data_IF_399697372782
#
_entry.id   IF_399697372782
#
_cell.length_a   1.000
_cell.length_b   1.000
_cell.length_c   1.000
_cell.angle_alpha   90.00
_cell.angle_beta   90.00
_cell.angle_gamma   90.00
#
_symmetry.space_group_name_H-M   'P 1'
#
loop_
_entity.id
_entity.type
_entity.pdbx_description
1 polymer ?
#
# COMPACT_ATOMS: atom_id res chain seq x y z
N UNK A 1 17.42 11.70 2.91
CA UNK A 1 16.90 13.16 2.91
C UNK A 1 16.63 14.05 3.98
N UNK A 2 17.57 13.37 5.09
CA UNK A 2 17.83 14.40 6.24
C UNK A 2 18.33 16.11 6.27
N UNK A 3 19.04 15.94 5.36
CA UNK A 3 19.63 17.35 4.65
C UNK A 3 18.59 18.40 4.37
N UNK A 4 17.52 17.74 3.54
CA UNK A 4 16.17 19.11 2.82
C UNK A 4 14.91 18.56 4.24
N UNK A 5 15.04 18.80 5.40
CA UNK A 5 14.01 18.83 6.16
C UNK A 5 13.39 19.66 6.48
N UNK A 6 14.12 20.60 6.16
CA UNK A 6 13.50 22.77 6.44
C UNK A 6 12.93 23.17 4.96
N UNK A 7 13.24 21.84 3.80
CA UNK A 7 12.84 22.66 2.29
C UNK A 7 11.67 21.84 2.23
N UNK A 8 10.38 22.94 2.02
CA UNK A 8 9.06 22.40 2.33
C UNK A 8 8.91 21.89 0.81
N UNK A 9 9.49 22.68 -0.15
CA UNK A 9 8.79 22.62 -1.79
C UNK A 9 9.37 21.20 -2.14
N UNK A 10 10.54 20.41 -1.92
CA UNK A 10 10.91 19.11 -2.00
C UNK A 10 9.83 18.17 -1.83
N UNK A 11 9.89 18.26 -0.22
CA UNK A 11 8.76 17.64 0.54
C UNK A 11 7.48 17.73 0.33
N UNK A 12 6.93 18.66 -0.31
CA UNK A 12 5.30 18.41 -0.79
C UNK A 12 5.26 18.12 -2.32
N UNK A 13 6.59 18.06 -3.14
CA UNK A 13 6.50 17.54 -4.12
C UNK A 13 7.12 16.02 -4.39
N UNK A 14 7.68 15.51 -3.57
CA UNK A 14 7.92 14.28 -3.13
C UNK A 14 7.03 13.45 -2.61
N UNK A 15 6.23 14.01 -2.00
CA UNK A 15 5.04 13.56 -1.16
C UNK A 15 3.86 13.23 -2.36
N UNK A 16 3.43 14.32 -3.30
CA UNK A 16 2.62 14.83 -4.28
C UNK A 16 3.08 13.16 -5.16
N UNK A 17 4.18 13.33 -5.48
CA UNK A 17 4.49 12.36 -6.42
C UNK A 17 4.51 10.75 -6.21
N UNK A 18 4.58 10.45 -4.37
CA UNK A 18 4.68 9.20 -4.16
C UNK A 18 3.76 8.97 -3.79
N UNK A 19 2.67 9.61 -3.60
CA UNK A 19 0.83 9.37 -3.61
C UNK A 19 0.73 9.47 -5.16
N UNK A 20 0.52 9.74 -6.10
CA UNK A 20 1.04 9.52 -7.83
C UNK A 20 0.96 8.47 -8.42
N UNK A 21 2.33 7.93 -7.56
CA UNK A 21 2.66 6.88 -7.89
C UNK A 21 2.24 5.80 -7.44
N UNK A 22 2.94 4.80 -7.13
CA UNK A 22 1.94 3.44 -6.26
C UNK A 22 0.79 3.60 -5.87
N UNK A 23 0.52 4.35 -5.04
CA UNK A 23 -0.56 4.34 -4.08
C UNK A 23 -2.16 5.00 -5.06
N UNK A 24 -2.06 5.58 -5.62
CA UNK A 24 -2.99 6.47 -6.41
C UNK A 24 -2.92 5.98 -7.86
N UNK A 25 -2.33 5.29 -8.46
CA UNK A 25 -1.81 5.00 -9.95
C UNK A 25 -3.28 4.43 -10.54
N UNK A 26 -4.18 3.75 -9.89
CA UNK A 26 -5.20 3.12 -10.45
C UNK A 26 -6.16 4.52 -10.66
N UNK A 27 -6.31 5.39 -9.43
CA UNK A 27 -6.93 6.70 -9.56
C UNK A 27 -6.58 7.58 -10.65
N UNK A 28 -5.42 7.85 -10.41
CA UNK A 28 -4.66 8.78 -11.43
C UNK A 28 -4.82 8.08 -13.15
N UNK A 29 -4.68 6.69 -13.40
CA UNK A 29 -5.04 6.11 -13.99
C UNK A 29 -6.85 6.58 -14.85
N UNK A 30 -7.79 6.48 -14.47
CA UNK A 30 -8.72 6.57 -14.49
C UNK A 30 -9.22 8.03 -14.86
N UNK A 31 -8.45 8.45 -13.99
CA UNK A 31 -8.49 10.36 -14.37
C UNK A 31 -8.36 10.49 -15.44
N UNK A 32 -6.82 9.76 -16.12
CA UNK A 32 -6.49 10.63 -17.16
C UNK A 32 -7.06 10.19 -18.52
N UNK A 33 -7.96 8.68 -18.38
CA UNK A 33 -8.43 8.28 -19.12
C UNK A 33 -9.92 9.17 -19.72
N UNK A 34 -9.98 9.21 -18.55
CA UNK A 34 -11.06 10.18 -18.43
C UNK A 34 -11.16 11.62 -18.81
N UNK A 35 -10.48 12.03 -18.43
CA UNK A 35 -9.92 13.56 -19.05
C UNK A 35 -9.78 13.67 -20.87
N UNK A 36 -9.47 12.57 -20.84
CA UNK A 36 -8.66 12.43 -22.43
C UNK A 36 -10.23 11.72 -23.41
N UNK A 37 -10.98 11.18 -22.82
CA UNK A 37 -12.17 10.91 -23.56
C UNK A 37 -13.22 12.33 -23.25
N UNK A 38 -12.92 13.25 -22.33
CA UNK A 38 -13.77 14.68 -22.55
C UNK A 38 -12.97 15.50 -23.79
N UNK A 39 -11.42 15.31 -24.02
CA UNK A 39 -10.46 16.10 -24.43
C UNK A 39 -11.26 15.75 -26.35
N UNK A 40 -11.26 14.59 -26.44
CA UNK A 40 -11.59 14.02 -27.50
C UNK A 40 -12.65 14.26 -28.28
N UNK A 41 -12.90 14.79 -29.50
CA UNK A 41 -13.85 15.16 -30.44
C UNK A 41 -15.22 13.78 -30.74
N UNK A 42 -16.45 13.98 -30.34
CA UNK A 42 -16.84 13.06 -30.59
C UNK A 42 -17.04 11.97 -32.49
N UNK A 43 -16.59 12.79 -33.03
CA UNK A 43 -16.40 12.00 -34.52
C UNK A 43 -14.98 11.24 -34.13
N UNK A 44 -14.27 11.41 -33.28
CA UNK A 44 -13.00 10.72 -33.18
C UNK A 44 -12.95 9.31 -33.18
N UNK A 45 -11.87 8.56 -34.14
CA UNK A 45 -12.00 6.90 -33.86
C UNK A 45 -11.41 6.11 -32.50
N UNK A 46 -11.03 7.26 -31.99
CA UNK A 46 -10.21 7.33 -30.12
C UNK A 46 -11.61 6.89 -29.47
N UNK A 47 -12.50 8.02 -29.67
CA UNK A 47 -13.88 7.60 -28.70
C UNK A 47 -14.57 6.79 -27.97
N UNK A 48 -14.41 5.95 -29.29
CA UNK A 48 -15.34 4.38 -29.25
C UNK A 48 -14.69 3.45 -27.89
N UNK A 49 -13.32 3.18 -28.21
CA UNK A 49 -12.26 2.91 -27.40
C UNK A 49 -11.52 3.22 -26.13
N UNK A 50 -11.99 4.39 -25.81
CA UNK A 50 -12.07 5.29 -24.36
C UNK A 50 -13.23 4.92 -23.78
N UNK A 51 -14.85 4.96 -24.44
CA UNK A 51 -15.54 5.10 -23.94
C UNK A 51 -15.89 3.56 -23.33
N UNK A 52 -15.26 2.79 -24.17
CA UNK A 52 -15.16 0.97 -23.75
C UNK A 52 -14.34 0.94 -22.35
N UNK A 53 -13.29 1.62 -22.63
CA UNK A 53 -12.10 1.08 -21.58
C UNK A 53 -12.82 1.73 -19.72
N UNK A 54 -13.86 3.11 -19.47
CA UNK A 54 -14.27 3.40 -19.08
C UNK A 54 -15.33 2.74 -18.42
N UNK A 55 -15.78 1.87 -19.41
CA UNK A 55 -17.59 0.99 -19.15
C UNK A 55 -16.65 -0.47 -18.52
N UNK A 56 -15.83 -0.98 -19.24
CA UNK A 56 -15.28 -2.08 -18.74
C UNK A 56 -14.18 -2.17 -18.26
N UNK A 57 -13.73 -1.62 -17.62
CA UNK A 57 -12.27 -0.95 -16.69
C UNK A 57 -11.50 -2.64 -16.96
N UNK A 58 -11.95 -3.48 -15.71
CA UNK A 58 -11.40 -4.82 -15.39
C UNK A 58 -10.81 -6.09 -17.01
N UNK A 59 -11.67 -5.47 -17.88
CA UNK A 59 -11.30 -6.40 -18.76
C UNK A 59 -10.25 -5.83 -19.37
N UNK A 60 -9.63 -4.54 -19.21
CA UNK A 60 -8.52 -4.07 -20.10
C UNK A 60 -7.46 -3.87 -19.50
N UNK A 61 -7.27 -3.67 -18.31
CA UNK A 61 -6.40 -3.71 -17.10
C UNK A 61 -6.86 -3.79 -15.61
N UNK A 62 -5.82 -4.81 -15.02
CA UNK A 62 -6.49 -5.11 -13.64
C UNK A 62 -6.43 -4.09 -12.92
N UNK A 63 -5.43 -3.08 -12.81
CA UNK A 63 -5.70 -1.86 -12.18
C UNK A 63 -6.67 -0.61 -12.17
N UNK A 64 -7.26 -0.78 -13.83
CA UNK A 64 -8.31 0.22 -13.70
C UNK A 64 -9.43 -0.49 -12.93
N UNK A 65 -10.10 0.37 -12.08
CA UNK A 65 -11.19 0.15 -11.40
C UNK A 65 -12.50 0.58 -11.77
N UNK A 66 -13.71 0.61 -11.08
CA UNK A 66 -14.91 0.89 -11.67
C UNK A 66 -14.97 2.29 -10.91
N UNK A 67 -16.00 3.18 -11.07
CA UNK A 67 -16.04 4.73 -10.63
C UNK A 67 -16.19 4.41 -9.14
N UNK A 68 -17.01 3.71 -8.54
CA UNK A 68 -17.00 3.96 -7.47
C UNK A 68 -16.35 3.59 -6.26
N UNK A 69 -15.89 1.97 -6.83
CA UNK A 69 -14.52 1.61 -6.20
C UNK A 69 -13.14 2.76 -6.06
N UNK A 70 -12.90 3.24 -7.04
CA UNK A 70 -11.92 4.27 -7.22
C UNK A 70 -11.92 5.42 -6.37
N UNK A 71 -13.62 6.30 -5.64
CA UNK A 71 -13.63 7.06 -5.43
C UNK A 71 -13.64 6.17 -3.55
N UNK A 72 -13.76 5.58 -3.35
CA UNK A 72 -13.41 4.29 -2.61
C UNK A 72 -12.46 4.55 -1.80
N UNK A 73 -11.38 3.94 -3.04
CA UNK A 73 -10.21 3.93 -2.67
C UNK A 73 -9.12 4.79 -2.04
N UNK A 74 -10.02 6.07 -3.10
CA UNK A 74 -9.03 7.76 -2.67
C UNK A 74 -9.40 7.91 -1.67
N UNK A 75 -10.29 8.03 -1.00
CA UNK A 75 -10.90 7.90 0.44
C UNK A 75 -10.14 7.36 1.44
N UNK A 76 -10.19 6.01 1.46
CA UNK A 76 -9.58 5.29 2.31
C UNK A 76 -7.96 5.86 2.25
N UNK A 77 -6.74 5.76 1.30
CA UNK A 77 -5.93 5.96 1.08
C UNK A 77 -5.77 7.78 2.41
N UNK A 78 -6.44 8.38 1.41
CA UNK A 78 -6.64 9.69 1.74
C UNK A 78 -6.86 9.90 3.39
N UNK A 79 -7.61 8.84 3.84
CA UNK A 79 -8.05 8.71 5.25
C UNK A 79 -6.57 8.25 6.29
N UNK A 80 -6.11 7.32 5.34
CA UNK A 80 -6.00 6.53 6.14
C UNK A 80 -4.01 7.32 6.12
N UNK A 81 -3.51 8.15 4.91
CA UNK A 81 -2.59 9.31 5.36
C UNK A 81 -2.73 10.12 6.42
N UNK A 82 -3.87 10.41 6.22
CA UNK A 82 -3.55 11.79 7.00
C UNK A 82 -3.69 11.19 9.01
N UNK A 83 -4.63 10.27 8.99
CA UNK A 83 -4.55 9.55 10.16
C UNK A 83 -2.66 9.13 10.35
N UNK A 84 -1.69 8.99 9.84
CA UNK A 84 -0.36 8.61 10.24
C UNK A 84 -0.17 10.01 10.44
N UNK A 85 0.29 10.61 9.03
CA UNK A 85 0.45 11.91 9.66
C UNK A 85 0.07 13.08 10.91
N UNK A 86 -1.61 12.88 11.44
CA UNK A 86 -2.04 13.22 12.99
C UNK A 86 -1.54 12.33 13.67
N UNK A 87 -0.79 10.74 13.64
CA UNK A 87 -0.41 10.11 14.77
C UNK A 87 1.11 10.88 14.94
N UNK A 88 2.31 10.77 13.91
CA UNK A 88 3.22 11.50 13.78
C UNK A 88 3.40 12.92 14.21
N UNK A 89 2.69 13.31 14.00
CA UNK A 89 2.75 14.85 14.58
C UNK A 89 2.35 14.76 16.12
N UNK A 90 1.41 14.12 16.58
CA UNK A 90 1.13 14.15 17.92
C UNK A 90 2.49 13.46 19.14
N UNK A 91 2.72 12.18 18.01
CA UNK A 91 3.84 11.65 19.34
C UNK A 91 4.93 11.78 19.25
N UNK A 92 5.26 12.89 18.38
CA UNK A 92 6.93 13.23 18.23
C UNK A 92 6.39 14.91 18.70
N UNK A 93 5.66 15.43 19.57
CA UNK A 93 5.67 16.84 19.39
C UNK A 93 6.85 17.63 19.98
N UNK A 94 7.52 16.37 21.39
CA UNK A 94 9.14 17.07 22.37
C UNK A 94 9.81 16.73 21.62
N UNK A 95 10.23 15.69 20.58
CA UNK A 95 11.42 15.10 19.91
C UNK A 95 12.18 16.69 19.30
N UNK A 96 13.53 16.51 20.07
CA UNK A 96 14.94 17.81 19.73
C UNK A 96 14.64 17.86 18.39
N UNK A 97 15.15 16.84 17.59
CA UNK A 97 15.18 16.64 16.18
C UNK A 97 13.75 17.29 15.35
N UNK A 98 12.74 17.42 15.86
CA UNK A 98 11.50 18.02 14.87
C UNK A 98 11.42 19.09 15.65
N UNK A 99 11.73 19.71 16.64
CA UNK A 99 11.37 21.19 17.64
C UNK A 99 12.40 22.14 16.70
N UNK A 100 13.80 21.93 16.16
CA UNK A 100 14.18 22.78 15.40
C UNK A 100 13.54 23.30 14.30
N UNK A 101 12.40 22.52 13.65
CA UNK A 101 11.66 23.58 12.58
C UNK A 101 10.44 24.17 12.93
N UNK A 102 9.97 24.98 12.27
CA UNK A 102 8.31 25.47 12.18
C UNK A 102 7.76 24.59 12.37
N UNK A 103 6.18 25.54 12.95
CA UNK A 103 5.29 24.13 12.80
C UNK A 103 5.08 24.02 11.56
N UNK A 104 4.70 24.73 10.46
CA UNK A 104 4.83 24.51 9.17
C UNK A 104 5.10 23.59 8.63
N UNK A 105 6.53 23.20 8.61
CA UNK A 105 7.68 22.49 8.29
C UNK A 105 7.67 21.13 8.79
N UNK A 106 7.33 20.88 10.19
CA UNK A 106 6.59 19.77 10.80
C UNK A 106 5.62 19.15 10.33
N UNK A 107 4.43 20.07 10.20
CA UNK A 107 3.37 19.43 9.53
C UNK A 107 3.71 18.75 7.73
N UNK A 108 4.55 19.48 7.39
CA UNK A 108 5.18 19.24 5.92
C UNK A 108 6.03 17.93 5.84
N UNK A 109 6.73 17.40 7.00
CA UNK A 109 7.71 16.79 7.28
C UNK A 109 6.97 15.34 7.40
N UNK A 110 5.87 15.71 8.45
CA UNK A 110 5.21 14.60 8.90
C UNK A 110 4.01 14.17 7.45
N UNK A 111 3.70 14.46 7.01
CA UNK A 111 3.07 14.44 5.76
C UNK A 111 3.95 13.73 4.57
N UNK A 112 5.17 14.07 4.77
CA UNK A 112 5.84 13.56 3.73
C UNK A 112 6.57 11.97 4.30
N UNK A 113 6.70 11.44 5.24
CA UNK A 113 6.93 10.71 6.53
C UNK A 113 5.86 9.75 6.14
N UNK A 114 4.37 10.35 6.33
CA UNK A 114 3.28 9.21 6.43
C UNK A 114 3.44 9.02 4.67
N UNK A 115 3.88 9.60 3.98
CA UNK A 115 3.73 9.19 2.39
C UNK A 115 4.74 8.09 2.31
N UNK A 116 5.86 8.25 2.31
CA UNK A 116 6.96 7.71 2.54
C UNK A 116 6.74 6.45 2.82
N UNK A 117 6.52 6.21 4.26
CA UNK A 117 6.26 4.94 4.82
C UNK A 117 5.97 3.93 4.27
N UNK A 118 5.04 4.09 3.01
CA UNK A 118 4.50 3.14 1.87
C UNK A 118 5.35 2.31 1.39
N UNK A 119 6.44 3.30 0.50
CA UNK A 119 7.20 3.05 -0.47
C UNK A 119 8.43 3.52 -1.23
N UNK A 120 8.43 4.93 -0.40
CA UNK A 120 9.74 5.35 -1.27
C UNK A 120 10.72 5.10 -0.09
N UNK A 121 10.50 4.80 1.01
CA UNK A 121 11.77 4.33 2.39
C UNK A 121 12.60 5.44 2.32
N UNK A 122 12.30 6.67 2.18
CA UNK A 122 13.11 7.99 2.22
C UNK A 122 12.52 8.34 3.67
N UNK A 123 12.96 8.79 4.37
CA UNK A 123 12.88 9.72 5.48
C UNK A 123 13.27 11.14 5.64
N UNK A 124 12.31 12.54 6.34
CA UNK A 124 12.80 13.61 6.46
C UNK A 124 14.13 13.54 7.78
N UNK A 125 13.89 12.69 8.38
CA UNK A 125 14.54 12.66 10.31
C UNK A 125 15.01 11.44 10.69
N UNK A 126 15.53 11.31 11.42
CA UNK A 126 16.44 9.90 11.61
C UNK A 126 15.37 9.01 12.65
N UNK A 127 15.04 8.44 12.13
CA UNK A 127 13.97 7.23 13.29
C UNK A 127 14.39 6.75 14.49
N UNK A 128 15.51 6.71 14.35
CA UNK A 128 16.15 6.07 15.74
C UNK A 128 16.44 6.96 16.75
N UNK A 129 15.60 8.66 16.40
CA UNK A 129 15.86 9.73 17.51
C UNK A 129 14.17 10.11 17.83
N UNK A 130 13.67 9.23 16.86
CA UNK A 130 11.94 9.26 17.00
C UNK A 130 11.10 8.70 18.14
N UNK A 131 10.09 8.96 18.77
CA UNK A 131 9.52 8.35 19.92
C UNK A 131 9.51 6.91 19.26
N UNK A 132 9.17 5.80 20.76
CA UNK A 132 9.37 4.65 20.40
C UNK A 132 7.55 4.31 19.55
N UNK A 133 6.94 5.01 20.07
CA UNK A 133 4.97 4.78 19.51
C UNK A 133 5.48 5.03 18.22
N UNK A 134 5.80 6.42 18.06
CA UNK A 134 5.51 6.78 16.33
C UNK A 134 6.67 5.57 15.34
N UNK A 135 7.52 5.14 15.84
CA UNK A 135 8.45 4.23 15.24
C UNK A 135 7.28 3.06 15.23
N UNK A 136 6.38 2.28 16.10
CA UNK A 136 5.13 1.13 15.66
C UNK A 136 4.31 1.84 15.26
N UNK A 137 3.92 3.21 14.87
CA UNK A 137 3.09 3.62 14.04
C UNK A 137 3.21 3.16 12.66
N UNK A 138 4.59 3.80 12.67
CA UNK A 138 5.49 3.83 10.84
C UNK A 138 4.73 1.89 10.88
N UNK A 139 5.68 1.15 11.85
CA UNK A 139 5.36 -0.32 11.20
C UNK A 139 3.99 -0.71 11.05
N UNK A 140 3.45 -0.21 12.22
CA UNK A 140 1.15 -0.69 11.90
C UNK A 140 1.50 0.33 10.37
N UNK A 141 1.61 0.75 10.21
CA UNK A 141 1.17 2.01 8.90
C UNK A 141 1.66 1.15 7.50
N UNK A 142 2.96 0.60 7.80
CA UNK A 142 4.27 0.05 6.80
C UNK A 142 3.33 -0.91 6.32
N UNK A 143 2.73 -1.74 7.22
CA UNK A 143 1.98 -3.06 6.91
C UNK A 143 0.72 -3.23 6.70
N UNK A 144 -0.04 -2.56 7.08
CA UNK A 144 -1.81 -1.74 6.55
C UNK A 144 -1.79 -1.33 5.10
N UNK A 145 -0.31 -1.01 4.42
CA UNK A 145 -0.24 0.68 3.44
C UNK A 145 -0.77 -0.91 2.03
N UNK A 146 -0.89 -1.57 2.12
CA UNK A 146 -1.23 -2.78 0.96
C UNK A 146 -2.62 -3.13 0.58
N UNK A 147 -3.38 -3.11 2.07
CA UNK A 147 -4.24 -3.61 1.80
C UNK A 147 -5.51 -2.90 1.17
N UNK A 148 -5.42 -1.41 0.75
CA UNK A 148 -6.80 -0.89 0.26
C UNK A 148 -6.77 -0.97 -1.37
N UNK A 149 -5.19 -1.37 -2.04
CA UNK A 149 -5.17 -1.59 -3.50
C UNK A 149 -5.96 -2.90 -3.59
N UNK A 150 -5.62 -4.46 -2.86
CA UNK A 150 -5.37 -5.50 -2.98
C UNK A 150 -6.88 -5.72 -2.61
N UNK A 151 -7.65 -4.99 -1.88
CA UNK A 151 -9.10 -5.05 -1.26
C UNK A 151 -9.32 -4.12 -2.71
N UNK A 152 -9.33 -3.37 -3.15
CA UNK A 152 -10.04 -2.69 -4.28
C UNK A 152 -9.92 -3.90 -5.48
N UNK A 153 -8.47 -4.32 -6.16
CA UNK A 153 -9.07 -6.09 -6.55
C UNK A 153 -10.03 -6.96 -6.36
N UNK A 154 -10.24 -7.38 -5.37
CA UNK A 154 -10.95 -8.72 -4.67
C UNK A 154 -12.40 -8.47 -4.71
N UNK A 155 -12.85 -6.50 -4.38
CA UNK A 155 -14.32 -6.26 -4.27
C UNK A 155 -14.28 -6.09 -6.30
N UNK A 156 -13.36 -5.67 -6.82
CA UNK A 156 -13.99 -5.48 -7.97
C UNK A 156 -14.15 -6.44 -9.06
N UNK A 157 -13.19 -7.97 -8.59
CA UNK A 157 -13.81 -9.24 -8.87
C UNK A 157 -14.98 -9.80 -9.04
N UNK A 158 -15.47 -9.35 -8.16
CA UNK A 158 -17.31 -9.85 -7.85
C UNK A 158 -18.30 -9.40 -8.92
N UNK A 159 -18.03 -7.95 -9.49
CA UNK A 159 -18.44 -7.18 -10.08
C UNK A 159 -18.49 -7.78 -11.96
N UNK A 160 -17.87 -8.82 -11.97
CA UNK A 160 -18.30 -9.58 -13.10
C UNK A 160 -18.60 -11.27 -13.47
N UNK A 161 -19.32 -11.64 -12.13
CA UNK A 161 -20.31 -12.75 -11.63
C UNK A 161 -21.37 -12.58 -13.31
N UNK A 162 -21.52 -11.94 -13.51
CA UNK A 162 -22.80 -11.90 -14.28
C UNK A 162 -22.78 -12.55 -15.58
N UNK A 163 -23.03 -13.35 -16.15
CA UNK A 163 -23.43 -13.91 -17.93
C UNK A 163 -23.73 -12.29 -18.33
N UNK A 164 -23.30 -12.29 -19.60
CA UNK A 164 -23.61 -11.61 -20.95
C UNK A 164 -24.87 -11.41 -21.48
N UNK A 165 -25.87 -11.37 -20.61
CA UNK A 165 -27.53 -11.22 -20.97
C UNK A 165 -27.63 -10.62 -20.14
N UNK A 166 -27.70 -10.04 -18.73
CA UNK A 166 -28.94 -9.83 -17.49
C UNK A 166 -28.00 -8.76 -17.38
N UNK A 167 -28.05 -7.34 -17.66
CA UNK A 167 -27.70 -6.14 -16.98
C UNK A 167 -28.85 -5.68 -15.93
N UNK A 168 -28.22 -6.33 -14.24
CA UNK A 168 -29.13 -6.17 -13.86
C UNK A 168 -28.82 -4.27 -13.22
N UNK A 169 -29.97 -3.76 -13.63
CA UNK A 169 -29.79 -2.16 -13.26
C UNK A 169 -29.90 -2.05 -11.67
N UNK A 170 -28.42 -1.62 -11.00
CA UNK A 170 -27.97 -0.86 -10.46
C UNK A 170 -28.11 -2.04 -9.00
N UNK A 171 -26.72 -2.40 -9.00
CA UNK A 171 -26.36 -3.16 -7.86
C UNK A 171 -25.82 -2.22 -7.72
N UNK A 172 -26.78 -1.30 -6.48
CA UNK A 172 -26.23 0.14 -5.68
C UNK A 172 -24.99 -0.74 -4.79
N UNK A 173 -24.39 -0.05 -4.83
CA UNK A 173 -23.36 -0.21 -3.19
C UNK A 173 -24.37 -0.08 -1.99
N UNK A 174 -24.69 -1.57 -1.62
CA UNK A 174 -25.41 -1.84 -0.44
C UNK A 174 -24.78 -1.36 1.10
N UNK A 175 -24.57 0.09 1.05
CA UNK A 175 -23.97 0.53 2.32
C UNK A 175 -23.96 -0.05 3.22
N UNK A 176 -24.99 -0.65 3.85
CA UNK A 176 -25.17 -1.46 5.14
C UNK A 176 -24.81 -2.45 5.22
N UNK A 177 -23.83 -3.28 3.86
CA UNK A 177 -23.59 -4.93 4.14
C UNK A 177 -22.07 -5.00 3.51
N UNK A 178 -21.86 -3.32 2.94
CA UNK A 178 -20.01 -3.30 2.75
C UNK A 178 -19.25 -3.91 3.91
N UNK A 179 -19.69 -2.59 4.96
CA UNK A 179 -18.53 -3.09 6.00
C UNK A 179 -17.99 -4.13 6.45
N UNK A 180 -18.93 -5.06 6.94
CA UNK A 180 -18.94 -5.98 7.28
C UNK A 180 -18.47 -7.20 6.31
N UNK A 181 -18.62 -7.06 5.16
CA UNK A 181 -17.39 -7.94 4.04
C UNK A 181 -16.22 -7.26 3.79
N UNK A 182 -16.06 -6.45 4.00
CA UNK A 182 -14.47 -5.46 3.91
C UNK A 182 -13.69 -5.70 5.29
N UNK A 183 -14.40 -6.30 6.97
CA UNK A 183 -14.30 -6.58 7.93
C UNK A 183 -13.35 -8.20 7.73
N UNK A 184 -14.81 -8.76 7.02
CA UNK A 184 -14.01 -9.98 7.14
C UNK A 184 -13.01 -10.29 6.44
N UNK A 185 -13.17 -9.74 4.75
CA UNK A 185 -11.65 -9.82 3.90
C UNK A 185 -10.43 -9.07 4.52
N UNK A 186 -10.02 -8.37 5.53
CA UNK A 186 -9.14 -7.83 6.34
C UNK A 186 -8.69 -9.04 7.22
N UNK A 187 -9.72 -9.78 8.28
CA UNK A 187 -9.43 -10.66 8.79
C UNK A 187 -8.74 -11.68 8.30
N UNK A 188 -9.41 -11.93 7.36
CA UNK A 188 -8.76 -13.11 6.19
C UNK A 188 -7.18 -13.13 6.18
N UNK A 189 -7.28 -12.00 5.34
CA UNK A 189 -6.23 -11.47 4.69
C UNK A 189 -4.68 -11.63 6.13
N UNK A 190 -5.36 -10.83 7.23
CA UNK A 190 -4.16 -10.19 8.39
C UNK A 190 -3.92 -11.66 8.81
N UNK A 191 -4.87 -12.62 8.77
CA UNK A 191 -4.20 -14.13 9.46
C UNK A 191 -3.53 -14.97 8.79
N UNK A 192 -3.88 -14.84 7.14
CA UNK A 192 -2.19 -15.27 6.28
C UNK A 192 -1.55 -14.62 6.23
N UNK A 193 -1.34 -13.81 6.66
CA UNK A 193 -0.23 -12.70 6.26
C UNK A 193 0.96 -12.56 7.72
N UNK A 194 -0.19 -12.39 8.97
CA UNK A 194 0.88 -12.35 10.09
C UNK A 194 1.68 -13.60 10.87
N UNK A 195 1.14 -14.48 10.60
CA UNK A 195 2.10 -16.28 10.65
C UNK A 195 3.98 -15.74 10.08
N UNK A 196 3.67 -15.47 8.79
CA UNK A 196 5.29 -14.94 8.25
C UNK A 196 6.06 -14.21 8.84
N UNK A 197 5.35 -13.07 9.14
CA UNK A 197 6.01 -11.93 9.71
C UNK A 197 6.33 -12.13 11.40
N UNK A 198 5.41 -12.85 11.89
CA UNK A 198 5.90 -13.59 13.28
C UNK A 198 7.05 -14.28 13.45
N UNK A 199 7.01 -16.03 12.07
CA UNK A 199 8.17 -16.66 12.44
C UNK A 199 9.64 -15.46 11.50
N UNK A 200 9.37 -14.54 11.03
CA UNK A 200 10.99 -13.72 10.43
C UNK A 200 11.06 -13.22 11.75
N UNK A 201 10.61 -12.58 12.70
CA UNK A 201 11.20 -11.81 13.72
C UNK A 201 11.45 -12.76 14.61
N UNK A 202 10.61 -14.03 14.80
CA UNK A 202 11.40 -14.70 15.75
C UNK A 202 12.82 -15.71 15.01
N UNK A 203 12.95 -15.70 14.00
CA UNK A 203 14.07 -15.85 13.05
C UNK A 203 14.98 -14.86 13.65
N UNK A 204 14.68 -13.97 13.30
CA UNK A 204 15.36 -12.58 13.49
C UNK A 204 16.15 -12.89 14.66
N UNK A 205 15.12 -12.35 15.83
CA UNK A 205 15.17 -12.38 17.37
C UNK A 205 16.30 -13.40 17.47
N UNK A 206 16.49 -14.67 17.12
CA UNK A 206 17.03 -15.54 17.42
C UNK A 206 18.63 -15.34 17.00
N UNK A 207 18.46 -15.17 15.67
CA UNK A 207 20.12 -14.64 15.05
C UNK A 207 20.68 -13.53 15.80
N UNK A 208 20.04 -12.43 16.05
CA UNK A 208 20.93 -11.36 16.54
C UNK A 208 21.05 -11.42 17.94
N UNK A 209 20.13 -12.53 18.88
CA UNK A 209 19.49 -12.27 20.74
C UNK A 209 21.48 -11.74 21.12
N UNK A 210 22.46 -12.06 21.01
CA UNK A 210 23.82 -11.69 21.67
C UNK A 210 23.59 -10.12 21.00
N UNK A 211 23.02 -9.49 20.16
CA UNK A 211 23.40 -7.92 20.06
C UNK A 211 22.07 -7.17 21.01
N UNK A 212 20.80 -7.95 20.95
CA UNK A 212 19.96 -7.42 21.33
C UNK A 212 20.12 -7.22 22.87
N UNK A 213 21.08 -8.07 23.49
CA UNK A 213 21.40 -8.16 24.82
C UNK A 213 22.40 -7.38 25.16
N UNK A 214 23.24 -6.31 24.49
CA UNK A 214 23.77 -5.51 24.41
C UNK A 214 23.63 -4.33 24.84
N UNK A 215 23.87 -3.86 26.55
CA UNK A 215 23.49 -2.48 26.71
C UNK A 215 23.62 -0.96 26.09
N UNK A 216 24.91 -1.70 25.46
CA UNK A 216 25.70 -0.20 24.75
C UNK A 216 25.17 -0.39 23.07
N UNK A 217 24.59 -0.95 22.62
CA UNK A 217 24.02 -1.11 21.01
C UNK A 217 22.47 -0.12 21.46
N UNK A 218 22.12 -0.02 20.40
CA UNK A 218 20.67 0.93 21.09
C UNK A 218 19.67 -0.41 20.07
N UNK A 219 18.83 -0.02 21.07
CA UNK A 219 17.28 -1.13 21.15
C UNK A 219 17.06 -1.59 19.87
N UNK A 220 17.02 -2.79 19.43
CA UNK A 220 16.89 -3.12 18.17
C UNK A 220 15.45 -2.85 17.38
N UNK A 221 14.71 -1.51 17.25
CA UNK A 221 13.30 -1.85 16.93
C UNK A 221 13.09 -2.20 14.94
N UNK A 222 12.57 -3.41 14.82
CA UNK A 222 12.30 -4.13 13.97
C UNK A 222 11.43 -3.27 12.75
N UNK A 223 12.44 -2.67 12.32
CA UNK A 223 12.21 -1.98 10.96
C UNK A 223 11.98 -3.04 9.31
N UNK A 224 11.74 -4.01 9.58
CA UNK A 224 11.69 -4.79 8.05
C UNK A 224 10.55 -5.08 7.73
N UNK A 225 9.87 -4.37 7.04
CA UNK A 225 8.47 -3.84 6.17
C UNK A 225 9.32 -3.75 4.93
N UNK A 226 8.55 -3.88 3.69
CA UNK A 226 9.62 -4.11 2.04
C UNK A 226 9.51 -2.52 1.89
N UNK A 227 9.46 -1.74 2.93
CA UNK A 227 9.60 -0.33 2.10
C UNK A 227 10.74 0.37 2.20
N UNK A 228 11.50 -0.67 2.76
CA UNK A 228 12.89 -0.13 2.49
C UNK A 228 13.18 1.36 3.89
N UNK A 229 12.68 1.37 4.53
CA UNK A 229 12.85 2.28 6.18
C UNK A 229 13.87 1.46 6.74
N UNK A 230 14.78 1.42 7.19
CA UNK A 230 16.10 0.95 8.51
C UNK A 230 16.27 1.83 9.52
N UNK A 231 16.50 1.72 10.20
CA UNK A 231 16.68 2.73 11.49
C UNK A 231 18.70 2.84 11.30
N UNK A 232 19.09 3.78 11.35
CA UNK A 232 20.93 4.00 11.01
C UNK A 232 21.44 3.13 12.33
N UNK A 233 22.62 2.92 12.16
CA UNK A 233 23.57 2.92 13.63
C UNK A 233 24.20 3.67 14.22
N UNK A 234 24.58 4.10 15.08
CA UNK A 234 25.78 5.39 15.29
C UNK A 234 27.06 5.11 15.01
N UNK A 235 27.60 3.96 14.79
CA UNK A 235 29.01 4.24 14.05
C UNK A 235 28.78 3.95 12.86
N UNK A 236 27.75 4.27 12.00
CA UNK A 236 28.10 3.41 10.54
C UNK A 236 26.83 4.02 10.18
N UNK A 237 27.06 5.03 8.68
CA UNK A 237 26.03 5.45 7.85
C UNK A 237 25.39 4.61 7.29
N UNK A 238 25.73 3.54 7.07
CA UNK A 238 24.81 2.59 6.64
C UNK A 238 23.28 2.21 7.32
N UNK A 239 22.48 1.60 6.37
CA UNK A 239 21.37 0.33 7.36
C UNK A 239 21.91 -0.34 8.13
N UNK A 240 20.81 -0.51 9.08
CA UNK A 240 21.14 -1.87 10.33
C UNK A 240 21.55 -2.76 9.92
N UNK A 241 20.88 -3.20 8.90
CA UNK A 241 20.68 -4.26 8.25
C UNK A 241 22.50 -4.93 7.82
N UNK A 242 23.05 -3.67 7.40
CA UNK A 242 24.61 -3.79 7.41
C UNK A 242 25.19 -5.09 8.48
N UNK A 243 24.79 -4.40 9.76
CA UNK A 243 25.58 -4.94 11.08
C UNK A 243 24.92 -6.59 11.10
N UNK A 244 24.03 -7.17 10.29
CA UNK A 244 23.07 -8.44 10.66
C UNK A 244 24.35 -9.30 10.30
N UNK A 245 23.99 -10.45 10.99
CA UNK A 245 24.50 -11.75 10.93
C UNK A 245 23.89 -12.50 9.41
N UNK A 246 24.81 -13.19 8.65
CA UNK A 246 24.78 -13.73 7.50
C UNK A 246 23.23 -14.44 7.37
N UNK A 247 23.07 -14.83 8.19
CA UNK A 247 21.50 -16.08 8.51
C UNK A 247 20.66 -14.75 8.57
N UNK A 248 20.27 -13.23 9.39
CA UNK A 248 20.18 -12.42 9.66
C UNK A 248 19.65 -12.11 8.33
N UNK A 249 20.75 -11.37 7.57
CA UNK A 249 20.49 -10.89 6.05
C UNK A 249 19.67 -11.98 5.44
N UNK A 250 20.00 -13.23 5.05
CA UNK A 250 19.07 -14.51 4.50
C UNK A 250 17.24 -14.43 4.77
N UNK A 251 16.99 -14.17 5.97
CA UNK A 251 15.95 -13.82 6.83
C UNK A 251 15.34 -12.45 6.34
N UNK A 252 16.13 -11.37 6.10
CA UNK A 252 15.46 -10.48 5.85
C UNK A 252 14.84 -10.45 4.40
N UNK A 253 15.61 -10.77 3.00
CA UNK A 253 15.85 -11.30 1.88
C UNK A 253 14.52 -12.11 1.99
N UNK A 254 14.59 -13.56 2.66
CA UNK A 254 13.19 -14.20 2.15
C UNK A 254 11.63 -13.10 2.86
N UNK A 255 12.13 -12.31 3.57
CA UNK A 255 10.86 -12.01 3.99
C UNK A 255 10.73 -10.61 2.61
N UNK A 256 11.44 -9.79 2.37
CA UNK A 256 11.15 -8.97 1.24
C UNK A 256 10.83 -9.85 0.22
N UNK A 257 11.09 -11.04 -0.17
CA UNK A 257 10.86 -11.63 -1.48
C UNK A 257 9.25 -12.15 -1.30
N UNK A 258 9.09 -12.42 -0.22
CA UNK A 258 7.40 -13.17 0.36
C UNK A 258 6.57 -11.86 0.37
N UNK A 259 6.95 -10.61 0.60
CA UNK A 259 6.20 -9.34 0.71
C UNK A 259 6.04 -8.61 -0.12
N UNK A 260 7.20 -9.13 -1.49
CA UNK A 260 6.42 -8.49 -2.89
C UNK A 260 5.40 -9.43 -3.17
N UNK A 261 5.85 -10.61 -3.31
CA UNK A 261 4.43 -11.81 -3.92
C UNK A 261 3.41 -12.01 -2.92
N UNK A 262 3.47 -11.24 -1.78
CA UNK A 262 1.86 -10.57 -1.23
C UNK A 262 0.77 -10.12 -2.01
N UNK A 263 1.42 -9.29 -3.21
CA UNK A 263 0.37 -8.15 -3.59
C UNK A 263 0.15 -9.87 -5.09
N UNK A 264 0.31 -11.00 -5.64
CA UNK A 264 0.22 -11.75 -6.61
C UNK A 264 -1.20 -11.75 -5.95
N UNK A 265 -2.02 -12.07 -6.77
CA UNK A 265 -3.62 -12.76 -6.76
C UNK A 265 -3.05 -14.39 -6.65
N UNK A 266 -3.68 -14.98 -5.81
CA UNK A 266 -3.84 -16.54 -4.97
C UNK A 266 -4.25 -16.68 -6.76
N UNK A 267 -5.30 -16.49 -7.50
CA UNK A 267 -5.48 -17.36 -8.33
C UNK A 267 -5.75 -16.08 -9.51
N UNK A 268 -5.28 -16.85 -10.62
CA UNK A 268 -5.29 -15.72 -12.12
C UNK A 268 -6.41 -14.75 -11.95
N UNK A 269 -6.05 -14.01 -12.00
CA UNK A 269 -7.07 -12.32 -12.39
C UNK A 269 -7.82 -12.91 -13.45
N UNK A 270 -9.11 -12.86 -13.33
CA UNK A 270 -9.96 -13.52 -14.18
C UNK A 270 -10.37 -12.39 -15.18
N UNK A 271 -9.51 -11.42 -15.05
CA UNK A 271 -9.71 -9.94 -16.29
C UNK A 271 -8.57 -11.01 -17.31
N UNK A 272 -8.15 -12.36 -16.78
CA UNK A 272 -6.40 -13.26 -17.82
C UNK A 272 -7.39 -14.41 -18.54
N UNK A 273 -8.30 -14.68 -18.19
CA UNK A 273 -8.90 -15.88 -18.02
C UNK A 273 -8.96 -16.31 -19.65
N UNK A 274 -7.84 -17.67 -19.83
CA UNK A 274 -8.18 -17.90 -21.11
C UNK A 274 -9.47 -18.43 -21.75
N UNK A 275 -9.38 -18.98 -23.36
CA UNK A 275 -10.71 -19.41 -23.41
C UNK A 275 -11.26 -20.07 -22.86
N UNK A 276 -10.46 -21.52 -23.01
CA UNK A 276 -11.00 -23.18 -22.31
C UNK A 276 -11.53 -22.96 -21.23
N UNK A 277 -11.26 -22.14 -20.18
CA UNK A 277 -12.12 -21.99 -18.95
C UNK A 277 -13.31 -21.81 -18.70
N UNK A 278 -14.30 -20.91 -19.67
CA UNK A 278 -15.29 -20.65 -19.75
C UNK A 278 -16.47 -22.20 -20.46
N UNK A 279 -15.53 -23.27 -20.63
CA UNK A 279 -16.49 -24.40 -21.01
C UNK A 279 -16.48 -25.49 -20.09
N UNK A 280 -15.29 -25.13 -19.11
CA UNK A 280 -15.43 -26.13 -17.98
C UNK A 280 -16.34 -25.36 -16.91
N UNK A 281 -16.76 -24.18 -16.98
CA UNK A 281 -17.78 -23.77 -15.84
C UNK A 281 -19.16 -23.91 -16.22
N UNK A 282 -20.13 -24.55 -17.46
CA UNK A 282 -21.01 -24.05 -18.20
C UNK A 282 -21.43 -25.73 -17.19
N UNK A 283 -22.62 -25.31 -15.89
CA UNK A 283 -23.32 -26.48 -15.55
C UNK A 283 -23.78 -26.66 -16.54
N UNK A 284 -23.66 -28.53 -17.19
CA UNK A 284 -24.28 -29.48 -17.48
C UNK A 284 -26.00 -28.87 -17.47
N UNK A 285 -26.63 -28.41 -18.42
CA UNK A 285 -28.33 -28.49 -18.10
C UNK A 285 -28.58 -29.83 -19.16
N UNK A 286 -28.74 -30.37 -17.96
CA UNK A 286 -29.22 -32.09 -18.50
C UNK A 286 -30.95 -31.12 -19.10
N UNK A 287 -30.88 -31.91 -20.07
CA UNK A 287 -32.59 -32.18 -21.09
C UNK A 287 -32.42 -33.42 -21.10
N UNK A 288 -34.61 -33.43 -19.92
CA UNK A 288 -34.82 -33.71 -19.90
C UNK A 288 -35.68 -33.66 -21.29
#
# INVERSE_FOLDING_TARGET
>A
MVHFRDAVVPLLLLSFLGLAGETLYPVFLRFVIWTMSKLTPRDSPIQEPLAFLLNYPRRCYALLFPSGTTWALLGIILALNLVDALLLVVLDLHNLDIVGLSVGERIVAALFQAVASRHAGITPYNLSNVSPAAQFSLLVMMYISIFPIAMSIRASNTYEEGSLGIYESNACYNEKKGGAYLVRHIQQQLRFDLWYIFLGIFCLAVSEASKIKDPNDPPLTLGSGNVGLSLGHPSTSASLSAKFSVFGKLVVCAMMIRGRHRGLPCQLDRAIMLPDEHLLEQPVIEKD
#
